data_IF_107474275110
#
_entry.id   IF_107474275110
#
_cell.length_a   1.000
_cell.length_b   1.000
_cell.length_c   1.000
_cell.angle_alpha   90.00
_cell.angle_beta   90.00
_cell.angle_gamma   90.00
#
_symmetry.space_group_name_H-M   'P 1'
#
loop_
_entity.id
_entity.type
_entity.pdbx_description
1 polymer ?
#
# COMPACT_ATOMS: atom_id res chain seq x y z
N UNK A 1 19.31 81.65 -0.79
CA UNK A 1 20.52 80.66 -1.41
C UNK A 1 20.45 79.39 -1.20
N UNK A 2 20.06 79.08 -2.58
CA UNK A 2 20.20 78.00 -3.17
C UNK A 2 20.82 76.55 -2.61
N UNK A 3 20.13 75.44 -2.80
CA UNK A 3 20.15 74.07 -2.82
C UNK A 3 21.60 73.33 -2.71
N UNK A 4 20.88 72.07 -2.48
CA UNK A 4 20.68 70.89 -3.65
C UNK A 4 20.83 69.75 -2.45
N UNK A 5 19.87 68.76 -3.07
CA UNK A 5 19.73 67.25 -3.19
C UNK A 5 20.35 66.36 -3.58
N UNK A 6 20.76 65.47 -2.96
CA UNK A 6 21.44 63.98 -3.12
C UNK A 6 20.62 62.99 -1.89
N UNK A 7 19.68 62.69 -2.11
CA UNK A 7 19.16 61.12 -2.69
C UNK A 7 19.95 59.62 -2.59
N UNK A 8 19.51 59.23 -1.73
CA UNK A 8 19.93 57.37 -1.43
C UNK A 8 19.42 56.78 -1.33
N UNK A 9 18.20 56.05 -2.59
CA UNK A 9 17.17 55.21 -1.90
C UNK A 9 17.97 54.02 -1.42
N UNK A 10 17.06 52.98 -0.21
CA UNK A 10 17.33 51.81 -0.07
C UNK A 10 15.67 51.39 -0.18
N UNK A 11 15.43 50.81 -1.44
CA UNK A 11 13.70 50.07 -1.71
C UNK A 11 14.61 49.06 -1.15
N UNK A 12 13.48 48.45 0.32
CA UNK A 12 13.27 46.76 0.50
C UNK A 12 11.86 46.00 -0.37
N UNK A 13 12.71 45.99 -1.41
CA UNK A 13 11.98 44.66 -2.04
C UNK A 13 11.74 43.62 -0.71
N UNK A 14 10.70 43.63 -0.11
CA UNK A 14 10.12 42.57 0.38
C UNK A 14 9.46 41.38 -0.26
N UNK A 15 9.90 40.79 -1.17
CA UNK A 15 9.01 39.65 -1.65
C UNK A 15 8.31 38.67 -1.19
N UNK A 16 7.50 38.70 -0.64
CA UNK A 16 6.47 38.08 -0.10
C UNK A 16 6.46 36.64 -0.61
N UNK A 17 7.41 35.90 -0.76
CA UNK A 17 7.16 34.19 -1.77
C UNK A 17 6.30 33.50 -0.65
N UNK A 18 4.63 33.80 -1.29
CA UNK A 18 3.56 32.88 -0.87
C UNK A 18 4.25 31.32 -0.31
N UNK A 19 4.82 31.06 1.05
CA UNK A 19 4.96 29.99 1.32
C UNK A 19 3.59 28.88 0.60
N UNK A 20 3.37 28.08 -0.55
CA UNK A 20 2.95 27.74 -0.23
C UNK A 20 3.52 25.93 0.02
N UNK A 21 2.79 26.05 0.91
CA UNK A 21 2.52 24.43 2.04
C UNK A 21 2.07 23.88 0.76
N UNK A 22 2.32 22.95 0.22
CA UNK A 22 1.67 21.68 -0.40
C UNK A 22 1.63 21.07 0.78
N UNK A 23 0.27 20.66 1.32
CA UNK A 23 -0.37 19.62 1.93
C UNK A 23 -0.14 18.65 1.21
N UNK A 24 0.52 17.93 1.70
CA UNK A 24 0.35 16.19 0.96
C UNK A 24 -0.58 15.34 1.29
N UNK A 25 -2.22 15.61 1.14
CA UNK A 25 -2.61 14.63 1.29
C UNK A 25 -1.96 13.25 1.02
N UNK A 26 -2.12 12.09 2.36
CA UNK A 26 -1.46 11.01 1.84
C UNK A 26 -2.85 10.44 1.23
N UNK A 27 -3.14 10.45 0.51
CA UNK A 27 -4.01 9.51 -0.31
C UNK A 27 -4.10 8.63 -0.04
N UNK A 28 -4.21 7.69 0.74
CA UNK A 28 -4.57 6.16 1.46
C UNK A 28 -4.78 5.08 0.17
N UNK A 29 -3.44 4.50 0.30
CA UNK A 29 -3.81 2.88 -0.40
C UNK A 29 -5.34 2.60 -0.32
N UNK A 30 -5.93 2.25 -1.18
CA UNK A 30 -8.20 2.24 -0.91
C UNK A 30 -7.64 0.39 -0.84
N UNK A 31 -6.51 -0.44 -1.01
CA UNK A 31 -6.21 -1.45 -0.80
C UNK A 31 -4.97 -2.06 0.04
N UNK A 32 -5.06 -2.36 1.40
CA UNK A 32 -3.70 -2.82 2.27
C UNK A 32 -4.15 -4.36 2.41
N UNK A 33 -3.38 -4.40 3.31
CA UNK A 33 -2.27 -6.10 4.02
C UNK A 33 -1.85 -5.62 5.09
N UNK A 34 -2.12 -6.50 5.65
CA UNK A 34 -1.31 -6.89 7.14
C UNK A 34 -0.85 -8.56 7.25
N UNK A 35 0.22 -9.03 7.38
CA UNK A 35 0.24 -9.92 7.48
C UNK A 35 0.79 -10.36 9.11
N UNK A 36 0.83 -11.50 10.04
CA UNK A 36 0.39 -11.63 11.04
C UNK A 36 1.26 -13.05 11.33
N UNK A 37 2.31 -13.21 11.61
CA UNK A 37 3.22 -14.66 12.13
C UNK A 37 2.41 -15.16 13.50
N UNK A 38 1.47 -15.92 13.52
CA UNK A 38 0.48 -15.70 14.59
C UNK A 38 1.46 -17.26 15.73
N UNK A 39 2.51 -17.98 14.93
CA UNK A 39 3.08 -18.82 15.65
C UNK A 39 3.87 -18.72 16.55
N UNK A 40 5.03 -17.43 16.27
CA UNK A 40 5.94 -16.72 16.95
C UNK A 40 5.18 -15.10 17.44
N UNK A 41 3.86 -14.92 17.39
CA UNK A 41 3.58 -13.55 17.89
C UNK A 41 4.59 -12.44 17.43
N UNK A 42 5.10 -12.52 15.96
CA UNK A 42 5.54 -11.20 15.09
C UNK A 42 4.95 -10.84 14.01
N UNK A 43 5.36 -9.77 13.71
CA UNK A 43 4.71 -9.16 12.05
C UNK A 43 5.13 -10.61 11.23
N UNK A 44 4.41 -10.72 10.42
CA UNK A 44 4.81 -11.59 8.53
C UNK A 44 6.03 -10.97 7.87
N UNK A 45 6.64 -10.05 7.97
CA UNK A 45 7.69 -9.57 7.51
C UNK A 45 8.28 -9.72 6.46
N UNK A 46 8.35 -9.26 5.27
CA UNK A 46 9.12 -9.69 4.32
C UNK A 46 8.53 -10.43 3.06
N UNK A 47 7.45 -11.50 3.28
CA UNK A 47 6.72 -11.80 2.93
C UNK A 47 6.36 -11.20 1.10
N UNK A 48 6.23 -11.86 0.15
CA UNK A 48 6.43 -11.64 -1.35
C UNK A 48 4.75 -11.70 -1.27
N UNK A 49 4.39 -11.08 -2.32
CA UNK A 49 2.80 -10.79 -2.46
C UNK A 49 2.51 -10.37 -3.86
N UNK A 50 1.06 -11.14 -4.69
CA UNK A 50 1.15 -10.18 -5.95
C UNK A 50 -0.58 -10.17 -6.06
N UNK A 51 -1.11 -8.92 -6.14
CA UNK A 51 -2.23 -8.88 -6.41
C UNK A 51 -3.08 -8.90 -8.32
N UNK A 52 -3.60 -9.35 -8.55
CA UNK A 52 -4.54 -9.55 -9.60
C UNK A 52 -5.65 -9.34 -9.58
N UNK A 53 -6.30 -8.66 -10.73
CA UNK A 53 -7.56 -8.60 -11.16
C UNK A 53 -8.37 -10.06 -12.29
N UNK A 54 -9.29 -10.36 -12.23
CA UNK A 54 -10.36 -10.92 -13.08
C UNK A 54 -10.66 -10.24 -14.52
N UNK A 55 -10.38 -10.69 -15.45
CA UNK A 55 -11.12 -10.41 -16.35
C UNK A 55 -12.13 -11.07 -16.88
N UNK A 56 -13.58 -10.69 -16.58
CA UNK A 56 -14.81 -11.87 -16.51
C UNK A 56 -15.02 -12.31 -18.13
N UNK A 57 -14.38 -11.40 -18.94
CA UNK A 57 -14.61 -11.65 -20.71
C UNK A 57 -14.01 -12.84 -20.74
N UNK A 58 -12.38 -13.27 -20.60
CA UNK A 58 -11.74 -14.22 -20.33
C UNK A 58 -11.17 -15.29 -19.87
N UNK A 59 -11.97 -14.64 -18.53
CA UNK A 59 -11.83 -15.74 -16.90
C UNK A 59 -10.29 -16.24 -16.65
N UNK A 60 -9.85 -14.84 -16.94
CA UNK A 60 -8.62 -15.32 -16.70
C UNK A 60 -8.25 -14.38 -15.78
N UNK A 61 -7.00 -14.40 -14.63
CA UNK A 61 -6.35 -13.45 -13.67
C UNK A 61 -5.23 -12.71 -14.58
N UNK A 62 -5.44 -11.19 -14.82
CA UNK A 62 -4.24 -10.26 -15.04
C UNK A 62 -3.18 -10.19 -13.64
N UNK A 63 -2.17 -10.13 -13.74
CA UNK A 63 -1.29 -9.10 -12.77
C UNK A 63 -1.76 -7.84 -12.87
N UNK A 64 -1.61 -7.43 -11.68
CA UNK A 64 -2.04 -5.77 -11.21
C UNK A 64 -0.45 -5.21 -10.60
N UNK A 65 -0.22 -5.47 -9.88
CA UNK A 65 0.69 -5.43 -8.91
C UNK A 65 1.42 -6.62 -8.35
N UNK A 66 3.07 -6.65 -7.85
CA UNK A 66 3.83 -7.09 -6.79
C UNK A 66 4.21 -6.22 -6.05
N UNK A 67 4.43 -6.93 -4.49
CA UNK A 67 4.69 -6.31 -3.54
C UNK A 67 5.68 -7.16 -2.01
N UNK A 68 6.35 -6.92 -1.22
CA UNK A 68 6.55 -6.96 -0.33
C UNK A 68 6.12 -6.62 0.82
N UNK A 69 6.01 -7.48 2.07
CA UNK A 69 5.22 -6.12 3.65
C UNK A 69 6.80 -6.30 3.75
N UNK A 70 6.49 -5.17 4.96
CA UNK A 70 7.70 -4.36 5.45
C UNK A 70 7.85 -4.91 6.67
N UNK A 71 8.53 -4.57 7.53
CA UNK A 71 8.94 -4.88 8.84
C UNK A 71 8.12 -4.99 9.75
N UNK A 72 7.00 -4.25 9.14
CA UNK A 72 5.46 -4.54 10.28
C UNK A 72 4.80 -4.92 9.56
N UNK A 73 4.97 -6.36 8.69
CA UNK A 73 4.19 -7.44 7.84
C UNK A 73 3.03 -6.51 7.63
N UNK A 74 2.87 -5.27 6.85
CA UNK A 74 2.15 -4.19 6.07
C UNK A 74 2.84 -4.37 4.38
N UNK A 75 1.84 -3.98 4.09
CA UNK A 75 1.82 -3.55 2.70
C UNK A 75 0.87 -2.67 2.28
N UNK A 76 1.49 -2.00 1.60
CA UNK A 76 0.43 -0.64 1.18
C UNK A 76 0.64 -0.50 -0.50
N UNK A 77 -0.25 0.63 -1.29
CA UNK A 77 0.37 1.07 -2.70
C UNK A 77 0.02 -0.13 -3.60
N UNK A 78 -0.99 -1.10 -3.08
CA UNK A 78 -0.83 -2.27 -4.46
C UNK A 78 -1.71 -2.25 -5.08
N UNK A 79 -2.48 -0.69 -5.56
CA UNK A 79 -2.93 -0.69 -6.68
C UNK A 79 -3.37 0.94 -6.27
N UNK A 80 -3.09 1.90 -7.31
CA UNK A 80 -3.22 3.36 -7.69
C UNK A 80 -4.60 3.59 -7.41
N UNK A 81 -5.47 4.80 -6.69
CA UNK A 81 -6.50 4.92 -7.07
C UNK A 81 -7.29 4.96 -8.50
N UNK A 82 -6.99 5.44 -9.72
CA UNK A 82 -7.23 5.74 -11.08
C UNK A 82 -7.25 4.24 -11.59
N UNK A 83 -6.76 2.88 -11.16
CA UNK A 83 -6.47 1.49 -11.52
C UNK A 83 -7.63 1.04 -11.11
N UNK A 84 -8.07 1.73 -9.46
CA UNK A 84 -8.94 0.64 -8.62
C UNK A 84 -10.20 0.75 -8.82
N UNK A 85 -10.79 -0.74 -9.75
CA UNK A 85 -12.39 -0.60 -10.23
C UNK A 85 -12.84 -1.34 -9.76
N UNK A 86 -14.58 -1.51 -9.67
CA UNK A 86 -15.22 -2.41 -9.35
C UNK A 86 -14.30 -3.91 -9.87
N UNK A 87 -15.09 -5.05 -9.18
CA UNK A 87 -14.50 -6.37 -9.58
C UNK A 87 -14.47 -7.23 -9.04
N UNK A 88 -13.72 -8.94 -9.49
CA UNK A 88 -13.40 -9.13 -8.84
C UNK A 88 -11.49 -9.45 -8.77
N UNK A 89 -10.79 -9.33 -7.54
CA UNK A 89 -9.36 -9.65 -7.03
C UNK A 89 -9.30 -10.73 -6.73
N UNK A 90 -7.54 -11.16 -6.58
CA UNK A 90 -6.93 -12.27 -5.52
C UNK A 90 -5.63 -11.16 -5.43
N UNK A 91 -5.24 -11.44 -4.31
CA UNK A 91 -4.58 -11.51 -3.68
C UNK A 91 -3.44 -13.01 -3.09
N UNK A 92 -2.04 -13.01 -3.56
CA UNK A 92 -1.70 -14.07 -3.49
C UNK A 92 -0.55 -13.46 -2.59
N UNK A 93 -0.41 -14.81 -1.43
CA UNK A 93 0.52 -14.19 -0.77
C UNK A 93 1.82 -15.78 -1.17
N UNK A 94 2.96 -15.49 -0.78
CA UNK A 94 4.40 -16.75 -1.21
C UNK A 94 4.47 -17.61 -0.11
N UNK A 95 3.91 -18.13 0.68
CA UNK A 95 3.70 -18.32 2.38
C UNK A 95 4.95 -19.60 2.52
N UNK A 96 5.06 -20.43 1.29
CA UNK A 96 6.14 -21.03 1.16
C UNK A 96 7.61 -20.56 1.42
N UNK A 97 7.70 -19.92 0.52
CA UNK A 97 9.11 -19.04 0.53
C UNK A 97 9.37 -17.83 1.97
N UNK A 98 7.99 -17.42 2.34
CA UNK A 98 8.06 -16.79 3.82
C UNK A 98 8.84 -18.12 4.68
N UNK A 99 8.14 -19.11 4.78
CA UNK A 99 8.47 -20.16 6.04
C UNK A 99 9.90 -20.58 5.45
N UNK A 100 10.34 -20.83 4.69
CA UNK A 100 11.66 -21.68 4.07
C UNK A 100 12.85 -20.49 4.69
N UNK A 101 12.20 -19.30 4.40
CA UNK A 101 13.26 -18.20 4.76
C UNK A 101 13.67 -18.06 6.15
N UNK A 102 12.30 -18.97 7.00
CA UNK A 102 13.10 -19.12 8.79
C UNK A 102 13.58 -20.24 8.58
N UNK A 103 14.20 -21.31 7.89
CA UNK A 103 14.60 -22.33 7.82
C UNK A 103 13.13 -23.30 8.45
N UNK A 104 11.64 -23.49 8.05
CA UNK A 104 10.87 -23.96 8.65
C UNK A 104 9.84 -24.32 7.55
N UNK A 105 8.89 -25.86 7.37
CA UNK A 105 8.35 -26.15 5.99
C UNK A 105 6.75 -25.28 6.72
N UNK A 106 6.09 -24.99 5.17
CA UNK A 106 4.65 -24.27 5.22
C UNK A 106 3.97 -25.60 4.52
N UNK A 107 2.90 -25.88 5.32
CA UNK A 107 2.02 -26.74 4.72
C UNK A 107 1.94 -26.13 3.14
N UNK A 108 1.29 -25.06 3.37
CA UNK A 108 0.28 -24.16 1.91
C UNK A 108 2.19 -23.19 1.23
N UNK A 109 1.71 -23.94 0.08
CA UNK A 109 2.41 -23.84 -0.84
C UNK A 109 2.52 -21.80 -1.05
N UNK A 110 1.21 -21.74 -0.96
CA UNK A 110 1.17 -20.36 -1.21
C UNK A 110 -0.13 -20.06 -0.78
N UNK A 111 -0.69 -18.75 -0.73
CA UNK A 111 -2.04 -18.65 -0.25
C UNK A 111 -3.11 -17.55 -1.14
N UNK A 112 -3.58 -17.56 -1.46
CA UNK A 112 -4.75 -16.99 -2.89
C UNK A 112 -6.25 -16.62 -1.84
N UNK A 113 -6.33 -14.94 -1.65
CA UNK A 113 -7.54 -14.65 -1.49
C UNK A 113 -8.20 -14.44 -2.83
N UNK A 114 -9.31 -14.34 -2.54
CA UNK A 114 -10.35 -13.79 -3.82
C UNK A 114 -11.57 -13.02 -2.78
N UNK A 115 -11.58 -11.77 -3.38
CA UNK A 115 -12.45 -11.15 -2.89
C UNK A 115 -13.06 -10.06 -4.34
N UNK A 116 -14.36 -9.79 -3.76
CA UNK A 116 -15.10 -8.68 -4.55
C UNK A 116 -14.91 -7.10 -3.81
N UNK A 117 -14.59 -6.28 -5.17
CA UNK A 117 -14.73 -4.88 -4.58
C UNK A 117 -15.86 -4.13 -5.48
N UNK A 118 -17.08 -3.70 -4.64
CA UNK A 118 -18.37 -3.04 -4.98
C UNK A 118 -18.64 -1.82 -5.45
N UNK A 119 -18.18 -1.39 -3.66
CA UNK A 119 -17.56 0.33 -3.14
C UNK A 119 -16.24 0.54 -3.37
N UNK A 120 -16.28 1.67 -4.15
CA UNK A 120 -14.64 2.14 -4.42
C UNK A 120 -14.11 3.53 -3.62
N UNK A 121 -14.86 3.81 -2.46
CA UNK A 121 -14.95 4.95 -1.68
C UNK A 121 -14.56 3.94 -0.48
N UNK A 122 -14.94 3.10 -0.43
CA UNK A 122 -14.22 1.97 0.79
C UNK A 122 -12.59 1.81 0.95
N UNK A 123 -11.92 1.43 1.40
CA UNK A 123 -10.77 1.38 2.42
C UNK A 123 -10.88 -0.18 2.80
N UNK A 124 -9.95 -1.04 2.10
CA UNK A 124 -10.14 -2.62 1.90
C UNK A 124 -9.13 -2.70 2.29
N UNK A 125 -8.84 -3.30 3.87
CA UNK A 125 -7.53 -3.92 4.85
C UNK A 125 -7.98 -5.72 4.45
N UNK A 126 -7.11 -6.73 4.31
CA UNK A 126 -7.32 -7.90 3.61
C UNK A 126 -5.75 -8.56 4.46
N UNK A 127 -5.85 -8.20 6.04
CA UNK A 127 -4.66 -9.11 7.07
C UNK A 127 -5.08 -10.85 6.74
N UNK A 128 -3.56 -11.23 6.84
CA UNK A 128 -3.00 -12.65 7.21
C UNK A 128 -2.52 -12.90 8.04
N UNK A 129 -3.72 -13.96 9.09
CA UNK A 129 -3.08 -14.20 10.12
C UNK A 129 -2.43 -15.71 9.92
N UNK A 130 -1.22 -16.53 10.40
CA UNK A 130 -0.45 -17.23 9.46
C UNK A 130 0.08 -18.20 10.49
N UNK A 131 -0.01 -19.07 10.25
CA UNK A 131 1.06 -20.35 11.02
C UNK A 131 1.51 -21.16 9.88
N UNK A 132 2.47 -22.57 10.15
CA UNK A 132 2.76 -22.74 8.91
C UNK A 132 1.56 -24.32 8.99
N UNK A 133 0.43 -24.14 9.61
CA UNK A 133 -0.14 -25.42 9.60
C UNK A 133 -2.38 -24.72 9.69
N UNK A 134 -2.14 -23.54 9.52
CA UNK A 134 -3.64 -22.97 9.62
C UNK A 134 -3.35 -21.46 9.02
N UNK A 135 -4.52 -20.66 8.81
CA UNK A 135 -4.25 -19.32 8.07
C UNK A 135 -5.89 -18.78 8.61
N UNK A 136 -5.88 -17.47 8.89
CA UNK A 136 -7.35 -17.06 8.93
C UNK A 136 -7.50 -15.48 7.96
N UNK A 137 -8.32 -15.01 7.19
CA UNK A 137 -8.75 -13.33 6.61
C UNK A 137 -9.63 -12.96 7.32
N UNK A 138 -9.94 -12.46 6.98
CA UNK A 138 -11.48 -11.15 7.33
C UNK A 138 -11.23 -9.78 6.55
N UNK A 139 -12.14 -8.95 6.17
CA UNK A 139 -12.19 -7.84 5.77
C UNK A 139 -12.20 -6.91 6.55
N UNK A 140 -11.47 -5.86 6.96
CA UNK A 140 -11.23 -4.68 8.03
C UNK A 140 -12.04 -3.66 7.43
N UNK A 141 -12.00 -2.46 8.29
CA UNK A 141 -12.40 -1.22 8.55
C UNK A 141 -11.59 -0.46 8.11
#
# INVERSE_FOLDING_TARGET
MFNNLMHTSCLHIISCVADHSMTTSKTGSLLTTHVLNTADGVPGARMALSLHRLDPQMALWNLVSKGTTDEDGQCSDLISRDEFTAGMYKLRFETRQYWESLCQSSFYPYIEIVFTITDLDQTFHLPLLLSRYSYSTYKGI
#
